data_IF_879464444844
#
_entry.id   IF_879464444844
#
_cell.length_a   1.000
_cell.length_b   1.000
_cell.length_c   1.000
_cell.angle_alpha   90.00
_cell.angle_beta   90.00
_cell.angle_gamma   90.00
#
_symmetry.space_group_name_H-M   'P 1'
#
loop_
_entity.id
_entity.type
_entity.pdbx_description
1 polymer ?
#
# COMPACT_ATOMS: atom_id res chain seq x y z
N UNK A 1 11.68 10.04 -7.95
CA UNK A 1 11.35 9.37 -9.22
C UNK A 1 10.50 9.92 -10.23
N UNK A 2 10.33 11.60 -10.80
CA UNK A 2 9.42 11.83 -11.95
C UNK A 2 9.35 10.15 -13.09
N UNK A 3 8.16 9.65 -13.18
CA UNK A 3 7.80 8.90 -13.88
C UNK A 3 7.01 9.67 -14.96
N UNK A 4 7.85 10.07 -15.89
CA UNK A 4 7.31 10.46 -17.27
C UNK A 4 5.98 9.72 -18.43
N UNK A 5 5.95 8.58 -18.11
CA UNK A 5 4.74 7.24 -18.82
C UNK A 5 4.22 7.68 -17.69
N UNK A 6 2.78 8.01 -18.28
CA UNK A 6 1.49 7.73 -17.20
C UNK A 6 1.56 6.37 -17.48
N UNK A 7 1.43 5.39 -18.23
CA UNK A 7 1.18 3.96 -17.87
C UNK A 7 2.11 3.57 -16.80
N UNK A 8 3.07 3.91 -16.74
CA UNK A 8 4.31 3.38 -15.56
C UNK A 8 4.34 3.79 -14.65
N UNK A 9 3.84 5.02 -14.46
CA UNK A 9 3.23 6.02 -12.94
C UNK A 9 2.28 5.49 -12.69
N UNK A 10 1.02 4.90 -12.87
CA UNK A 10 -0.37 4.19 -12.46
C UNK A 10 0.54 2.74 -12.02
N UNK A 11 0.91 2.15 -12.86
CA UNK A 11 1.47 0.65 -12.32
C UNK A 11 2.60 0.88 -11.11
N UNK A 12 3.60 1.75 -10.96
CA UNK A 12 4.09 2.59 -9.89
C UNK A 12 3.32 2.74 -8.61
N UNK A 13 1.99 3.46 -9.35
CA UNK A 13 1.16 4.14 -7.79
C UNK A 13 0.40 2.51 -7.31
N UNK A 14 -0.11 1.85 -7.86
CA UNK A 14 -0.65 0.52 -7.74
C UNK A 14 0.16 0.04 -6.89
N UNK A 15 1.88 -0.21 -7.11
CA UNK A 15 2.28 -1.63 -6.07
C UNK A 15 3.04 -0.88 -5.34
N UNK A 16 2.77 0.50 -5.04
CA UNK A 16 3.23 1.04 -3.74
C UNK A 16 2.04 1.65 -2.53
N UNK A 17 0.87 2.38 -3.49
CA UNK A 17 0.05 2.86 -2.49
C UNK A 17 -0.95 1.34 -2.44
N UNK A 18 -1.23 0.74 -2.78
CA UNK A 18 -2.44 -0.12 -3.15
C UNK A 18 -2.29 -1.47 -2.03
N UNK A 19 -2.17 -1.24 -0.65
CA UNK A 19 -1.33 -2.08 0.52
C UNK A 19 -1.95 -1.87 1.38
N UNK A 20 -2.06 -3.03 2.58
CA UNK A 20 -2.50 -2.96 3.95
C UNK A 20 -1.30 -2.97 4.40
N UNK A 21 -1.08 -1.86 5.69
CA UNK A 21 -0.16 -1.68 7.06
C UNK A 21 -0.45 -2.42 7.78
N UNK A 22 -0.05 -3.16 9.03
CA UNK A 22 -0.15 -3.78 10.03
C UNK A 22 -0.12 -2.36 11.00
N UNK A 23 -1.09 -2.05 11.75
CA UNK A 23 -0.97 -1.14 13.09
C UNK A 23 0.32 -1.78 14.10
N UNK A 24 0.06 -3.00 14.34
CA UNK A 24 1.00 -3.76 15.36
C UNK A 24 2.27 -3.62 14.76
N UNK A 25 2.44 -4.24 13.79
CA UNK A 25 4.68 -4.56 13.51
C UNK A 25 4.89 -3.69 12.14
N UNK A 26 3.91 -2.92 11.50
CA UNK A 26 4.43 -1.76 10.31
C UNK A 26 4.53 -3.06 9.20
N UNK A 27 4.36 -4.32 9.21
CA UNK A 27 4.48 -4.91 7.75
C UNK A 27 3.27 -4.61 6.43
N UNK A 28 3.95 -4.38 5.51
CA UNK A 28 3.58 -4.31 4.14
C UNK A 28 2.28 -5.74 3.90
N UNK A 29 1.04 -5.73 3.62
CA UNK A 29 0.37 -6.69 3.23
C UNK A 29 -0.01 -6.70 1.92
N UNK A 30 -0.64 -7.56 0.94
CA UNK A 30 -1.31 -7.43 -0.03
C UNK A 30 -3.07 -6.80 0.32
N UNK A 31 -3.79 -6.25 -0.55
CA UNK A 31 -5.10 -6.02 -0.51
C UNK A 31 -6.09 -6.95 -0.51
N UNK A 32 -5.89 -8.40 -0.55
CA UNK A 32 -6.78 -9.39 -0.35
C UNK A 32 -6.55 -9.94 1.26
N UNK A 33 -5.07 -9.20 1.68
CA UNK A 33 -4.97 -10.30 2.84
C UNK A 33 -6.33 -9.65 4.50
N UNK A 34 -6.57 -10.62 5.22
CA UNK A 34 -7.70 -10.65 6.40
C UNK A 34 -6.78 -10.71 7.22
N UNK A 35 -5.51 -11.26 7.61
CA UNK A 35 -4.24 -11.12 8.51
C UNK A 35 -2.99 -10.65 8.13
N UNK A 36 -2.54 -10.25 8.76
CA UNK A 36 -0.80 -9.50 8.85
C UNK A 36 0.22 -11.04 8.48
N UNK A 37 0.69 -10.99 7.90
CA UNK A 37 1.71 -12.09 6.96
C UNK A 37 3.03 -12.53 8.18
N UNK A 38 3.19 -11.13 9.05
CA UNK A 38 4.07 -11.61 10.29
C UNK A 38 3.83 -11.42 11.23
N UNK A 39 2.75 -10.64 11.89
CA UNK A 39 2.21 -11.37 13.26
C UNK A 39 0.82 -11.97 13.41
N UNK A 40 0.56 -11.83 12.39
CA UNK A 40 -0.92 -13.04 12.39
C UNK A 40 -1.92 -12.23 12.99
N UNK A 41 -2.14 -11.18 13.51
CA UNK A 41 -3.33 -10.05 14.00
C UNK A 41 -4.26 -9.49 12.76
N UNK A 42 -4.95 -9.19 12.84
CA UNK A 42 -5.92 -8.78 12.04
C UNK A 42 -6.12 -7.04 12.05
N UNK A 43 -5.33 -6.49 12.99
CA UNK A 43 -5.62 -5.15 12.72
C UNK A 43 -4.76 -4.49 11.68
N UNK A 44 -4.70 -4.55 10.52
CA UNK A 44 -4.87 -4.23 9.09
C UNK A 44 -4.98 -2.63 8.52
N UNK A 45 -4.75 -1.42 8.42
CA UNK A 45 -5.09 -0.37 7.94
C UNK A 45 -4.64 -0.57 6.08
N UNK A 46 -5.49 0.73 5.60
CA UNK A 46 -4.48 0.90 4.51
C UNK A 46 -3.93 1.85 4.37
N UNK A 47 -2.89 1.86 3.40
CA UNK A 47 -2.10 2.82 3.61
C UNK A 47 -2.18 4.19 3.01
N UNK A 48 -2.12 5.25 3.43
CA UNK A 48 -2.76 6.53 3.17
C UNK A 48 -2.55 6.80 1.76
N UNK A 49 -3.44 7.35 0.80
CA UNK A 49 -3.40 7.93 -0.56
C UNK A 49 -3.62 9.05 -0.84
N UNK A 50 -3.00 10.28 0.29
CA UNK A 50 -3.11 11.47 -0.01
C UNK A 50 -2.93 11.78 -1.53
N UNK A 51 -4.23 12.05 -2.03
CA UNK A 51 -4.53 12.91 -3.68
C UNK A 51 -3.39 13.54 -3.73
N UNK A 52 -2.35 13.12 -5.14
CA UNK A 52 -1.45 14.36 -5.63
C UNK A 52 -1.87 15.54 -6.41
N UNK A 53 -2.42 16.59 -4.89
CA UNK A 53 -3.20 17.82 -5.96
C UNK A 53 -2.43 18.35 -4.78
N UNK A 54 -1.56 18.92 -5.27
CA UNK A 54 -0.54 20.21 -5.56
C UNK A 54 -0.07 20.36 -6.66
#
# INVERSE_FOLDING_TARGET
MPITDIVKRRIAQRHKLYLKICRSCGARNPSTNTKCRKCRKKNLRWKRRESASK
#
